data_IF_040702360808
#
_entry.id   IF_040702360808
#
_cell.length_a   1.000
_cell.length_b   1.000
_cell.length_c   1.000
_cell.angle_alpha   90.00
_cell.angle_beta   90.00
_cell.angle_gamma   90.00
#
_symmetry.space_group_name_H-M   'P 1'
#
loop_
_entity.id
_entity.type
_entity.pdbx_description
1 polymer ?
#
# COMPACT_ATOMS: atom_id res chain seq x y z
N UNK A 1 32.88 -26.26 -3.64
CA UNK A 1 31.84 -26.17 -2.99
C UNK A 1 31.01 -24.96 -3.56
N UNK A 2 29.92 -24.95 -4.16
CA UNK A 2 28.94 -24.35 -5.31
C UNK A 2 27.81 -24.36 -4.44
N UNK A 3 27.01 -22.96 -3.61
CA UNK A 3 26.61 -23.22 -3.05
C UNK A 3 24.94 -22.69 -4.69
N UNK A 4 24.12 -23.50 -4.60
CA UNK A 4 23.19 -23.23 -5.53
C UNK A 4 22.15 -23.00 -4.13
N UNK A 5 21.10 -21.54 -4.59
CA UNK A 5 20.47 -21.26 -3.02
C UNK A 5 19.14 -21.41 -4.51
N UNK A 6 18.06 -22.38 -4.56
CA UNK A 6 16.89 -22.39 -5.30
C UNK A 6 15.93 -22.24 -4.34
N UNK A 7 14.99 -21.02 -4.66
CA UNK A 7 14.05 -20.45 -3.67
C UNK A 7 12.98 -20.73 -4.37
N UNK A 8 12.11 -22.14 -4.19
CA UNK A 8 11.11 -22.07 -4.84
C UNK A 8 9.65 -21.59 -4.51
N UNK A 9 9.07 -20.17 -4.76
CA UNK A 9 7.64 -19.83 -4.33
C UNK A 9 6.90 -20.54 -5.22
N UNK A 10 6.18 -21.25 -3.99
CA UNK A 10 4.77 -21.72 -4.49
C UNK A 10 3.44 -21.20 -3.85
N UNK A 11 3.03 -20.43 -5.40
CA UNK A 11 1.98 -19.36 -4.52
C UNK A 11 0.84 -20.67 -4.52
N UNK A 12 0.29 -20.00 -3.96
CA UNK A 12 -0.99 -20.90 -3.42
C UNK A 12 -2.02 -19.38 -3.02
N UNK A 13 -3.18 -19.59 -4.04
CA UNK A 13 -4.18 -18.46 -4.13
C UNK A 13 -5.27 -18.74 -3.50
N UNK A 14 -5.12 -18.34 -2.44
CA UNK A 14 -6.49 -17.99 -1.90
C UNK A 14 -7.46 -16.49 -1.14
N UNK A 15 -8.32 -16.54 -1.97
CA UNK A 15 -9.34 -15.51 -1.84
C UNK A 15 -10.26 -15.56 -0.32
N UNK A 16 -9.16 -14.69 0.36
CA UNK A 16 -10.08 -14.52 1.95
C UNK A 16 -9.86 -12.75 2.29
N UNK A 17 -11.06 -12.10 2.99
CA UNK A 17 -10.34 -10.87 3.30
C UNK A 17 -10.36 -11.28 5.09
N UNK A 18 -8.98 -11.06 4.54
CA UNK A 18 -8.06 -10.51 5.98
C UNK A 18 -7.20 -9.52 5.45
N UNK A 19 -6.76 -8.61 6.20
CA UNK A 19 -5.89 -7.64 6.56
C UNK A 19 -4.56 -8.05 5.90
N UNK A 20 -3.77 -7.72 5.04
CA UNK A 20 -2.74 -8.35 4.13
C UNK A 20 -2.14 -7.71 4.85
N UNK A 21 -1.04 -8.26 5.52
CA UNK A 21 0.19 -8.14 6.06
C UNK A 21 1.14 -8.37 4.67
N UNK A 22 1.45 -7.43 3.78
CA UNK A 22 1.83 -7.62 2.51
C UNK A 22 3.39 -8.13 3.10
N UNK A 23 3.34 -9.52 3.68
CA UNK A 23 4.87 -10.31 3.31
C UNK A 23 5.71 -9.76 2.45
N UNK A 24 6.71 -8.64 2.29
CA UNK A 24 7.91 -8.03 1.54
C UNK A 24 9.29 -8.28 2.54
N UNK A 25 9.63 -9.54 2.22
CA UNK A 25 10.46 -9.95 3.36
C UNK A 25 11.49 -9.30 2.52
N UNK A 26 12.60 -8.29 3.17
CA UNK A 26 14.08 -8.00 3.23
C UNK A 26 14.70 -6.98 3.00
N UNK A 27 13.69 -5.61 3.43
CA UNK A 27 14.31 -4.43 3.16
C UNK A 27 13.94 -3.52 4.43
N UNK A 28 14.41 -3.23 5.80
CA UNK A 28 14.15 -2.21 6.54
C UNK A 28 14.22 -0.99 6.11
N UNK A 29 13.85 -0.56 5.07
CA UNK A 29 14.30 0.93 4.42
C UNK A 29 12.82 1.87 4.82
N UNK A 30 13.27 3.02 5.16
CA UNK A 30 12.31 4.01 5.49
C UNK A 30 10.98 4.25 4.55
N UNK A 31 11.39 4.47 3.32
CA UNK A 31 10.72 3.95 2.14
C UNK A 31 9.57 2.72 2.62
N UNK A 32 9.68 1.81 2.68
CA UNK A 32 9.08 0.46 3.15
C UNK A 32 8.44 0.42 4.28
N UNK A 33 8.95 1.25 5.06
CA UNK A 33 7.87 1.53 6.50
C UNK A 33 6.46 2.95 6.07
N UNK A 34 7.10 3.63 5.65
CA UNK A 34 5.89 4.47 4.89
C UNK A 34 5.25 4.04 3.95
N UNK A 35 5.55 3.07 3.27
CA UNK A 35 4.63 2.35 2.50
C UNK A 35 3.25 1.58 3.12
N UNK A 36 4.11 0.67 4.39
CA UNK A 36 3.34 -0.32 5.10
C UNK A 36 2.66 0.91 5.83
N UNK A 37 3.17 2.01 6.52
CA UNK A 37 1.77 2.94 7.11
C UNK A 37 0.59 3.41 6.25
N UNK A 38 1.10 3.65 5.26
CA UNK A 38 0.27 4.14 4.21
C UNK A 38 -0.97 3.46 3.56
N UNK A 39 -0.48 2.05 3.81
CA UNK A 39 -1.43 1.29 3.64
C UNK A 39 -2.81 0.84 4.88
N UNK A 40 -1.74 0.87 5.70
CA UNK A 40 -2.83 0.63 6.72
C UNK A 40 -3.54 2.01 7.06
N UNK A 41 -3.19 3.00 6.87
CA UNK A 41 -4.09 4.67 6.70
C UNK A 41 -5.04 4.40 5.51
N UNK A 42 -4.83 3.79 4.97
CA UNK A 42 -5.70 2.96 3.57
C UNK A 42 -7.01 2.56 3.96
N UNK A 43 -6.68 1.32 4.41
CA UNK A 43 -7.62 0.24 5.19
C UNK A 43 -8.41 1.34 5.90
N UNK A 44 -8.00 1.95 7.39
CA UNK A 44 -8.37 2.90 8.27
C UNK A 44 -9.32 3.41 8.10
N UNK A 45 -9.02 3.91 6.85
CA UNK A 45 -9.76 4.85 5.80
C UNK A 45 -11.19 4.51 5.64
N UNK A 46 -11.15 3.24 4.77
CA UNK A 46 -11.83 2.66 3.81
C UNK A 46 -12.62 2.17 5.41
N UNK A 47 -12.02 1.69 6.44
CA UNK A 47 -13.33 1.23 7.63
C UNK A 47 -14.07 2.33 8.10
N UNK A 48 -13.68 3.64 7.99
CA UNK A 48 -14.09 4.98 9.06
C UNK A 48 -15.44 5.09 8.17
N UNK A 49 -14.99 4.90 6.84
CA UNK A 49 -16.20 5.54 6.16
C UNK A 49 -15.99 4.56 4.36
N UNK A 50 -16.97 3.60 4.07
CA UNK A 50 -17.17 3.13 2.81
C UNK A 50 -17.30 3.88 1.74
N UNK A 51 -17.56 4.78 1.09
CA UNK A 51 -17.02 5.66 0.15
C UNK A 51 -15.40 5.51 0.09
N UNK A 52 -14.43 5.71 0.58
CA UNK A 52 -13.03 5.58 0.38
C UNK A 52 -12.09 3.93 0.61
N UNK A 53 -13.29 3.02 0.46
CA UNK A 53 -12.59 1.59 -0.56
C UNK A 53 -12.51 1.30 -1.59
N UNK A 54 -12.89 2.64 -2.64
CA UNK A 54 -12.07 2.71 -4.27
C UNK A 54 -10.66 3.05 -4.08
N UNK A 55 -10.30 4.11 -2.59
CA UNK A 55 -8.89 4.43 -2.41
C UNK A 55 -8.27 3.83 -2.11
N UNK A 56 -8.58 2.24 -1.38
CA UNK A 56 -7.87 1.17 -0.59
C UNK A 56 -7.57 0.16 -1.68
N UNK A 57 -8.40 0.36 -2.74
CA UNK A 57 -8.50 -0.49 -4.11
C UNK A 57 -7.40 0.10 -5.16
N UNK A 58 -7.72 1.21 -5.43
CA UNK A 58 -6.34 2.13 -5.99
C UNK A 58 -4.71 1.58 -5.49
N UNK A 59 -4.78 1.77 -4.51
CA UNK A 59 -3.88 1.94 -3.42
C UNK A 59 -3.15 0.33 -3.65
N UNK A 60 -3.64 -0.94 -3.49
CA UNK A 60 -3.31 -1.93 -4.09
C UNK A 60 -3.04 -2.20 -5.46
N UNK A 61 -3.92 -1.46 -6.52
CA UNK A 61 -3.24 -1.84 -7.26
C UNK A 61 -2.25 -1.50 -7.97
N UNK A 62 -2.04 0.16 -7.55
CA UNK A 62 -0.61 0.55 -7.99
C UNK A 62 0.53 0.01 -7.12
N UNK A 63 0.25 -0.72 -6.28
CA UNK A 63 1.46 -1.82 -5.18
C UNK A 63 1.83 -2.77 -5.98
N UNK A 64 0.66 -3.47 -7.09
CA UNK A 64 0.88 -4.94 -7.62
C UNK A 64 1.00 -4.40 -9.18
N UNK A 65 0.94 -3.49 -9.54
CA UNK A 65 1.22 -2.94 -10.41
C UNK A 65 2.94 -2.97 -10.65
N UNK A 66 3.72 -2.15 -9.35
CA UNK A 66 4.69 -1.91 -9.38
C UNK A 66 5.63 -3.21 -8.85
N UNK A 67 5.23 -4.14 -8.35
CA UNK A 67 5.46 -5.14 -8.12
C UNK A 67 5.52 -6.15 -9.68
N UNK A 68 4.73 -6.46 -10.17
CA UNK A 68 4.73 -7.18 -11.53
C UNK A 68 5.75 -6.79 -12.57
N UNK A 69 5.63 -5.14 -12.65
CA UNK A 69 6.75 -4.31 -13.21
C UNK A 69 8.53 -4.76 -12.68
N UNK A 70 8.35 -4.92 -11.29
CA UNK A 70 9.79 -5.15 -11.25
C UNK A 70 10.09 -6.64 -11.39
N UNK A 71 9.24 -7.40 -11.25
CA UNK A 71 9.55 -8.84 -11.29
C UNK A 71 9.77 -9.39 -12.80
N UNK A 72 9.33 -7.97 -14.29
CA UNK A 72 9.40 -8.68 -15.17
C UNK A 72 10.90 -7.91 -15.66
N UNK A 73 10.80 -8.94 -16.90
CA UNK A 73 12.29 -8.77 -18.28
C UNK A 73 12.27 -7.44 -18.56
N UNK A 74 12.34 -6.47 -17.90
CA UNK A 74 12.70 -5.14 -18.89
C UNK A 74 14.12 -4.74 -19.17
N UNK A 75 13.97 -3.96 -20.04
CA UNK A 75 15.58 -3.31 -20.81
C UNK A 75 15.97 -2.16 -19.75
N UNK A 76 17.11 -2.10 -19.49
CA UNK A 76 17.93 -1.12 -18.43
C UNK A 76 16.67 0.56 -18.28
N UNK A 77 16.56 0.89 -19.42
CA UNK A 77 16.26 2.01 -19.59
C UNK A 77 14.85 2.17 -19.06
N UNK A 78 14.05 1.00 -19.72
CA UNK A 78 12.72 1.07 -19.14
C UNK A 78 12.39 1.19 -17.85
N UNK A 79 13.37 0.25 -17.20
CA UNK A 79 13.68 0.30 -16.04
C UNK A 79 14.03 2.17 -14.77
N UNK A 80 14.96 2.30 -15.38
CA UNK A 80 15.34 3.78 -15.06
C UNK A 80 14.21 5.07 -15.05
N UNK A 81 13.43 4.74 -15.92
CA UNK A 81 12.63 5.55 -16.15
C UNK A 81 11.06 5.38 -15.13
N UNK A 82 10.21 3.58 -15.48
CA UNK A 82 8.91 3.49 -14.73
C UNK A 82 9.46 2.95 -13.60
N UNK A 83 10.68 3.03 -12.99
CA UNK A 83 10.37 2.48 -11.39
C UNK A 83 10.46 3.88 -10.75
N UNK A 84 10.83 4.95 -11.16
CA UNK A 84 10.99 6.33 -10.40
C UNK A 84 9.22 6.77 -10.30
N UNK A 85 8.61 6.75 -11.85
CA UNK A 85 7.25 6.46 -12.24
C UNK A 85 6.33 6.13 -10.92
N UNK A 86 6.40 4.90 -10.62
CA UNK A 86 5.80 4.19 -9.78
C UNK A 86 5.90 4.58 -8.17
N UNK A 87 7.25 4.85 -8.01
CA UNK A 87 7.25 5.61 -6.77
C UNK A 87 7.12 6.89 -6.18
N UNK A 88 6.65 7.96 -7.45
CA UNK A 88 6.24 8.72 -7.64
C UNK A 88 4.53 8.65 -7.58
N UNK A 89 3.93 7.70 -7.85
CA UNK A 89 2.48 7.80 -7.89
C UNK A 89 2.41 6.70 -6.55
N UNK A 90 2.73 6.28 -5.86
CA UNK A 90 2.77 5.43 -4.84
C UNK A 90 2.79 6.62 -3.62
N UNK A 91 4.13 7.43 -3.62
CA UNK A 91 3.53 8.25 -2.57
C UNK A 91 2.54 9.79 -2.50
N UNK A 92 2.71 10.05 -4.03
CA UNK A 92 1.38 10.72 -3.83
C UNK A 92 0.08 10.28 -3.30
N UNK A 93 0.01 9.21 -3.81
CA UNK A 93 -1.23 8.58 -3.20
C UNK A 93 -1.39 8.16 -1.60
N UNK A 94 -0.35 8.10 -1.33
CA UNK A 94 -0.29 8.11 0.08
C UNK A 94 -0.23 9.14 0.79
N UNK A 95 0.38 10.35 0.09
CA UNK A 95 -0.24 11.64 0.87
C UNK A 95 -1.71 12.28 0.79
N UNK A 96 -2.18 12.20 -0.40
CA UNK A 96 -3.84 12.14 0.02
C UNK A 96 -4.32 11.11 0.51
N UNK A 97 -4.06 9.71 0.78
CA UNK A 97 -4.77 9.04 2.14
C UNK A 97 -4.52 9.78 3.73
N UNK A 98 -3.28 10.43 3.65
CA UNK A 98 -3.10 10.84 5.41
C UNK A 98 -4.14 12.18 5.08
N UNK A 99 -4.44 12.87 4.08
CA UNK A 99 -5.05 14.08 4.14
C UNK A 99 -6.44 13.77 4.53
N UNK A 100 -6.78 12.61 3.58
CA UNK A 100 -8.41 12.11 3.63
C UNK A 100 -8.43 11.61 5.11
N UNK A 101 -7.71 10.79 6.05
CA UNK A 101 -7.71 10.26 7.09
C UNK A 101 -7.93 11.09 7.67
N UNK A 102 -7.31 12.16 8.25
CA UNK A 102 -6.93 13.20 9.04
C UNK A 102 -8.52 13.87 8.53
N UNK A 103 -8.91 14.70 7.75
CA UNK A 103 -10.31 15.07 7.54
C UNK A 103 -11.51 14.36 7.76
N UNK A 104 -11.60 12.84 8.01
CA UNK A 104 -12.29 12.02 8.25
C UNK A 104 -12.60 11.91 9.68
N UNK A 105 -11.74 11.92 10.56
CA UNK A 105 -11.36 11.52 11.70
C UNK A 105 -11.75 13.09 12.00
N UNK A 106 -11.51 14.54 11.91
CA UNK A 106 -12.44 15.62 12.43
C UNK A 106 -13.70 15.46 12.11
N UNK A 107 -14.46 15.20 11.01
CA UNK A 107 -15.45 15.27 10.57
C UNK A 107 -16.42 14.28 11.54
N UNK A 108 -15.66 12.72 11.95
CA UNK A 108 -16.31 11.86 12.74
C UNK A 108 -16.50 12.87 14.54
N UNK A 109 -15.24 12.95 15.15
CA UNK A 109 -15.16 14.14 16.23
C UNK A 109 -16.28 15.45 15.97
N UNK A 110 -16.14 16.17 14.76
CA UNK A 110 -17.68 17.42 15.26
C UNK A 110 -18.61 16.47 14.66
N UNK A 111 -18.94 15.14 14.31
CA UNK A 111 -20.30 14.64 14.63
C UNK A 111 -20.55 14.06 15.63
N UNK A 112 -19.69 13.85 16.45
CA UNK A 112 -20.10 13.41 17.87
C UNK A 112 -20.19 14.69 18.90
N UNK A 113 -21.83 14.16 19.62
CA UNK A 113 -22.58 15.72 20.44
C UNK A 113 -21.44 14.64 21.74
N UNK A 114 -21.28 16.28 21.92
CA UNK A 114 -20.44 16.72 23.54
C UNK A 114 -21.95 16.70 24.43
N UNK A 115 -21.99 15.40 25.32
CA UNK A 115 -22.60 15.04 26.36
C UNK A 115 -21.76 16.25 27.60
N UNK A 116 -22.89 17.19 27.57
CA UNK A 116 -22.39 18.31 28.46
C UNK A 116 -23.14 17.45 30.15
N UNK A 117 -22.19 17.12 30.84
CA UNK A 117 -22.83 16.91 32.03
C UNK A 117 -23.41 18.03 32.97
#
# INVERSE_FOLDING_TARGET
>A
NTNTNTNTNTNTNTNTNTNADIDIQGVDSEQYQYLKQCVKNASALANLNERYKKTLKEMHFLINEAKSYAASNVSGNVQKTITPLFEYKINYKCNDIEQLLIEEYNRKIQATPVKVQ
#
